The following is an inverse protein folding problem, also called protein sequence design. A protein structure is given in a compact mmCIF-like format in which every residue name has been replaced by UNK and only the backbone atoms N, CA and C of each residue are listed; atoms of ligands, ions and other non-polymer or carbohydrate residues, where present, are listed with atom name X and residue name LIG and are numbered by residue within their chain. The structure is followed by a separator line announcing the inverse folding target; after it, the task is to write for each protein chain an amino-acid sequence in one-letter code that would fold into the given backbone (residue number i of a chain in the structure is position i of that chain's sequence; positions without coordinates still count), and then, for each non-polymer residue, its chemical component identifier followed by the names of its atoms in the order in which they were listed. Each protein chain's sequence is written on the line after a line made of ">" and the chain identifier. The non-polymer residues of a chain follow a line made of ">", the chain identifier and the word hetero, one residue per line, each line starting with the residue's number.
data_IF_165385581386
#
_entry.id   IF_165385581386
#
_cell.length_a   1.000
_cell.length_b   1.000
_cell.length_c   1.000
_cell.angle_alpha   90.00
_cell.angle_beta   90.00
_cell.angle_gamma   90.00
#
_symmetry.space_group_name_H-M   'P 1'
#
loop_
_entity.id
_entity.type
_entity.pdbx_description
1 polymer ?
#
# COMPACT_ATOMS: atom_id res chain seq x y z
N UNK A 1 10.39 6.72 -29.33
CA UNK A 1 9.62 5.22 -28.89
C UNK A 1 10.12 5.12 -27.51
N UNK A 2 9.24 5.15 -26.89
CA UNK A 2 8.79 5.06 -25.28
C UNK A 2 9.23 3.26 -25.31
N UNK A 3 10.91 3.51 -24.58
CA UNK A 3 10.90 1.65 -23.82
C UNK A 3 10.40 1.43 -23.19
N UNK A 4 9.04 0.72 -22.90
CA UNK A 4 8.37 -0.21 -21.97
C UNK A 4 9.54 -0.97 -21.45
N UNK A 5 10.04 -0.31 -20.30
CA UNK A 5 10.45 -1.31 -19.59
C UNK A 5 10.13 -3.08 -19.34
N UNK A 6 10.72 -3.98 -19.63
CA UNK A 6 10.45 -5.72 -19.33
C UNK A 6 9.61 -5.80 -18.19
N UNK A 7 7.82 -6.13 -18.41
CA UNK A 7 7.34 -6.10 -16.79
C UNK A 7 7.84 -7.77 -15.94
N UNK A 8 8.08 -7.04 -14.93
CA UNK A 8 8.77 -7.87 -14.32
C UNK A 8 7.86 -8.74 -13.15
N UNK A 9 7.59 -9.96 -13.58
CA UNK A 9 6.18 -10.89 -12.72
C UNK A 9 6.99 -11.46 -11.98
N UNK A 10 8.02 -11.82 -11.85
CA UNK A 10 8.97 -12.75 -10.28
C UNK A 10 10.21 -12.39 -10.51
N UNK A 11 10.96 -12.64 -9.81
CA UNK A 11 12.81 -12.58 -9.42
C UNK A 11 13.02 -13.57 -8.60
N UNK A 12 14.47 -14.27 -9.39
CA UNK A 12 15.27 -15.27 -8.85
C UNK A 12 16.89 -15.28 -8.01
N UNK A 13 16.79 -14.18 -7.10
CA UNK A 13 18.28 -14.12 -7.20
C UNK A 13 18.87 -15.10 -6.09
N UNK A 14 20.03 -15.07 -6.09
CA UNK A 14 21.06 -15.78 -5.43
C UNK A 14 21.42 -15.82 -4.03
N UNK A 15 19.73 -15.34 -3.21
CA UNK A 15 19.93 -15.00 -2.04
C UNK A 15 19.21 -15.99 -1.53
N UNK A 16 18.79 -17.39 -1.97
CA UNK A 16 18.11 -18.07 -1.32
C UNK A 16 16.16 -18.48 -1.40
N UNK A 17 16.03 -18.75 -1.43
CA UNK A 17 14.62 -18.62 -1.80
C UNK A 17 13.57 -17.65 -1.20
N UNK A 18 13.51 -16.89 -2.00
CA UNK A 18 12.03 -15.76 -1.43
C UNK A 18 10.88 -15.82 -0.93
N UNK A 19 10.35 -15.28 -0.26
CA UNK A 19 9.17 -14.75 0.61
C UNK A 19 8.26 -14.23 -0.43
N UNK A 20 7.60 -14.81 -1.19
CA UNK A 20 6.58 -14.58 -1.98
C UNK A 20 5.31 -13.71 -1.88
N UNK A 21 5.15 -12.47 -1.79
CA UNK A 21 3.56 -11.49 -1.76
C UNK A 21 2.92 -11.71 -3.01
N UNK A 22 1.73 -11.58 -2.74
CA UNK A 22 0.98 -11.35 -4.06
C UNK A 22 1.61 -10.39 -5.06
N UNK A 23 2.18 -9.34 -4.63
CA UNK A 23 3.16 -8.25 -5.74
C UNK A 23 4.44 -7.70 -5.47
N UNK A 24 5.07 -8.97 -4.34
CA UNK A 24 6.39 -8.30 -4.09
C UNK A 24 7.65 -9.85 -3.53
N UNK A 25 8.30 -9.73 -3.97
CA UNK A 25 9.30 -10.56 -3.38
C UNK A 25 10.42 -10.38 -2.46
N UNK A 26 10.45 -10.77 -0.87
CA UNK A 26 11.03 -10.74 -0.41
C UNK A 26 12.77 -11.92 -0.27
N UNK A 27 13.69 -10.63 0.02
CA UNK A 27 15.05 -11.94 0.28
C UNK A 27 15.34 -10.86 1.97
N UNK A 28 16.07 -12.61 2.46
CA UNK A 28 16.75 -11.61 3.65
C UNK A 28 18.38 -11.88 2.92
N UNK A 29 18.62 -10.71 3.64
CA UNK A 29 20.48 -10.35 3.63
C UNK A 29 21.29 -10.05 4.76
N UNK A 30 21.05 -11.56 5.34
CA UNK A 30 21.87 -11.40 6.59
C UNK A 30 23.37 -10.83 6.57
N UNK A 31 23.57 -10.04 8.09
CA UNK A 31 25.09 -9.64 8.01
C UNK A 31 25.32 -8.25 7.24
N UNK A 32 26.41 -8.25 6.78
CA UNK A 32 26.70 -6.55 6.34
C UNK A 32 27.05 -5.43 6.65
N UNK A 33 27.03 -4.51 5.82
CA UNK A 33 26.85 -2.88 6.33
C UNK A 33 25.60 -2.85 7.76
N UNK A 34 25.00 -3.23 6.73
CA UNK A 34 23.62 -3.30 7.24
C UNK A 34 22.47 -3.80 8.25
N UNK A 35 23.38 -4.77 9.05
CA UNK A 35 22.94 -5.79 9.80
C UNK A 35 21.76 -7.01 9.40
N UNK A 36 21.09 -7.47 10.34
CA UNK A 36 19.90 -8.50 9.62
C UNK A 36 18.49 -7.34 8.70
N UNK A 37 18.98 -7.25 7.47
CA UNK A 37 18.33 -6.83 6.62
C UNK A 37 17.42 -7.58 5.60
N UNK A 38 16.59 -6.57 4.70
CA UNK A 38 15.39 -7.47 3.93
C UNK A 38 15.76 -7.02 3.00
N UNK A 39 15.14 -7.14 1.88
CA UNK A 39 15.41 -6.84 0.48
C UNK A 39 13.59 -7.11 -0.47
N UNK A 40 13.18 -5.91 -0.68
CA UNK A 40 11.78 -6.20 -0.84
C UNK A 40 11.86 -5.46 -1.87
N UNK A 41 11.42 -6.51 -3.38
CA UNK A 41 11.47 -6.41 -4.85
C UNK A 41 10.00 -6.20 -4.79
N UNK A 42 9.35 -5.15 -5.18
CA UNK A 42 8.27 -5.00 -6.23
C UNK A 42 7.88 -5.42 -7.43
N UNK A 43 7.69 -5.99 -7.66
CA UNK A 43 7.14 -6.69 -9.04
C UNK A 43 5.92 -6.15 -9.98
N UNK A 44 5.63 -6.29 -10.95
CA UNK A 44 4.66 -5.21 -12.17
C UNK A 44 3.21 -6.59 -11.33
N UNK A 45 3.17 -7.26 -10.77
CA UNK A 45 2.29 -8.30 -10.84
C UNK A 45 0.85 -7.41 -10.09
N UNK A 46 -0.13 -7.40 -10.37
CA UNK A 46 -1.29 -6.91 -9.77
C UNK A 46 -2.66 -8.09 -9.05
N UNK A 47 -2.70 -7.72 -8.20
CA UNK A 47 -3.73 -8.29 -7.06
C UNK A 47 -5.22 -7.79 -6.75
N UNK A 48 -6.53 -8.48 -7.20
CA UNK A 48 -7.15 -7.85 -6.92
C UNK A 48 -8.30 -9.03 -6.00
N UNK A 49 -9.49 -8.83 -5.27
CA UNK A 49 -10.61 -10.10 -5.00
C UNK A 49 -8.99 -10.99 -4.25
N UNK A 50 -8.57 -10.83 -3.56
CA UNK A 50 -7.12 -11.57 -3.05
C UNK A 50 -6.59 -12.80 -4.25
N UNK A 51 -6.85 -12.61 -5.28
CA UNK A 51 -6.15 -13.21 -6.44
C UNK A 51 -4.97 -12.50 -6.85
N UNK A 52 -3.97 -13.01 -7.66
CA UNK A 52 -3.23 -12.45 -8.49
C UNK A 52 -3.51 -12.81 -9.89
N UNK A 53 -3.38 -11.52 -10.05
CA UNK A 53 -4.14 -11.60 -12.24
C UNK A 53 -2.81 -12.22 -12.78
N UNK A 54 -3.23 -12.58 -13.92
CA UNK A 54 -2.21 -13.62 -15.22
C UNK A 54 -1.63 -12.35 -16.08
N UNK A 55 -2.12 -10.94 -15.65
CA UNK A 55 -1.56 -9.81 -16.20
C UNK A 55 -0.27 -8.93 -15.54
N UNK A 56 0.40 -8.55 -16.07
CA UNK A 56 1.05 -7.53 -15.23
C UNK A 56 0.75 -6.13 -16.08
N UNK A 57 1.19 -5.22 -14.90
CA UNK A 57 0.86 -3.82 -15.31
C UNK A 57 2.09 -3.53 -15.29
N UNK A 58 3.10 -3.18 -16.56
CA UNK A 58 4.26 -2.59 -16.51
C UNK A 58 4.76 -1.02 -15.69
N UNK A 59 5.60 -1.06 -15.22
CA UNK A 59 6.60 -0.17 -14.18
C UNK A 59 5.84 0.08 -13.12
N UNK A 60 4.61 -0.74 -12.69
CA UNK A 60 3.67 -0.73 -11.78
C UNK A 60 4.71 -0.67 -9.93
N UNK A 61 5.65 -2.11 -10.48
CA UNK A 61 6.56 -2.38 -9.29
C UNK A 61 7.53 -1.10 -9.05
N UNK A 62 8.36 -0.16 -9.76
CA UNK A 62 8.84 1.21 -10.02
C UNK A 62 7.54 2.26 -9.02
N UNK A 63 6.76 2.66 -9.56
CA UNK A 63 5.69 3.24 -9.16
C UNK A 63 5.63 3.05 -7.70
N UNK A 64 5.12 1.95 -7.25
CA UNK A 64 4.90 1.57 -5.59
C UNK A 64 5.70 1.86 -4.81
N UNK A 65 7.11 1.26 -4.94
CA UNK A 65 8.85 1.76 -4.55
C UNK A 65 8.78 3.66 -4.40
N UNK A 66 8.77 4.45 -5.75
CA UNK A 66 8.93 5.52 -5.67
C UNK A 66 8.28 6.30 -4.54
N UNK A 67 6.75 6.00 -4.21
CA UNK A 67 5.69 6.64 -4.06
C UNK A 67 6.53 6.17 -2.63
N UNK A 68 6.36 5.26 -2.10
CA UNK A 68 6.59 4.65 -0.47
C UNK A 68 7.89 5.27 -0.25
N UNK A 69 8.93 5.88 -1.17
CA UNK A 69 10.27 5.95 -0.44
C UNK A 69 10.23 7.66 -0.63
N UNK A 70 9.24 8.10 -1.16
CA UNK A 70 9.08 9.53 -1.58
C UNK A 70 8.13 9.53 0.19
N UNK A 71 7.53 8.96 0.47
CA UNK A 71 6.20 8.98 2.20
C UNK A 71 7.29 8.72 3.12
N UNK A 72 8.12 8.26 3.13
CA UNK A 72 9.06 7.28 4.11
C UNK A 72 10.20 8.97 3.84
N UNK A 73 10.54 9.69 2.97
CA UNK A 73 11.32 10.20 3.53
C UNK A 73 11.09 12.15 4.51
N UNK A 74 9.65 12.39 3.96
CA UNK A 74 9.13 12.87 3.77
C UNK A 74 8.49 12.68 5.45
N UNK A 75 8.23 11.37 6.05
CA UNK A 75 7.69 11.29 7.04
C UNK A 75 8.85 11.18 8.08
N UNK A 76 10.82 10.63 7.42
CA UNK A 76 11.96 11.61 8.13
C UNK A 76 12.00 12.62 8.69
N UNK A 77 11.31 13.88 8.16
CA UNK A 77 11.33 15.26 8.09
C UNK A 77 10.81 15.59 9.21
N UNK A 78 11.48 16.48 10.16
CA UNK A 78 10.78 17.24 10.99
C UNK A 78 10.78 17.57 12.30
N UNK A 79 10.07 18.05 13.45
CA UNK A 79 10.41 17.81 14.97
C UNK A 79 9.69 16.35 15.36
N UNK A 80 8.57 15.24 14.54
CA UNK A 80 8.34 14.48 15.05
C UNK A 80 8.19 13.19 13.73
N UNK A 81 9.94 12.47 14.03
CA UNK A 81 9.64 11.91 12.22
C UNK A 81 8.76 10.84 13.15
N UNK A 82 8.46 10.23 12.06
CA UNK A 82 7.87 8.54 11.76
C UNK A 82 9.12 7.32 11.56
N UNK A 83 9.17 6.78 13.13
CA UNK A 83 10.32 5.15 12.49
C UNK A 83 9.60 4.55 11.81
N UNK A 84 10.63 4.40 10.69
CA UNK A 84 10.57 3.07 9.71
C UNK A 84 11.08 2.17 9.04
N UNK A 85 10.98 1.19 8.25
CA UNK A 85 11.92 0.34 8.26
C UNK A 85 12.86 0.78 6.80
N UNK A 86 12.92 1.28 5.69
CA UNK A 86 13.79 2.52 4.80
C UNK A 86 15.33 2.30 4.92
N UNK A 87 16.43 1.51 4.36
CA UNK A 87 17.26 1.73 4.63
C UNK A 87 17.57 2.21 3.49
N UNK A 88 17.38 2.06 2.40
CA UNK A 88 17.79 2.89 0.83
C UNK A 88 16.90 1.96 -0.40
N UNK A 89 16.59 2.76 -1.37
CA UNK A 89 16.23 2.26 -2.41
C UNK A 89 17.59 2.41 -3.84
N UNK A 90 18.60 2.72 -3.61
CA UNK A 90 19.97 2.85 -4.23
C UNK A 90 20.23 0.92 -4.25
N UNK A 91 20.20 0.63 -5.14
CA UNK A 91 21.07 -0.99 -5.63
C UNK A 91 22.45 -0.93 -5.34
N UNK A 92 22.85 0.38 -5.63
CA UNK A 92 24.41 0.20 -5.77
C UNK A 92 24.87 0.39 -4.31
N UNK A 93 24.15 0.63 -3.13
CA UNK A 93 24.43 0.93 -1.75
C UNK A 93 23.34 -0.20 -0.72
N UNK A 94 23.26 -1.55 -2.00
CA UNK A 94 22.28 -2.22 -0.74
C UNK A 94 23.40 -3.69 -0.62
N UNK A 95 24.45 -3.65 -0.35
CA UNK A 95 25.52 -4.29 -0.03
C UNK A 95 24.78 -5.82 -0.83
N UNK A 96 25.01 -5.76 -2.21
CA UNK A 96 24.29 -7.10 -2.77
C UNK A 96 25.49 -8.03 -3.39
N UNK A 97 25.20 -9.60 -3.08
CA UNK A 97 26.50 -9.94 -3.85
C UNK A 97 26.82 -10.12 -5.55
N UNK A 98 28.46 -10.32 -5.00
CA UNK A 98 28.79 -10.17 -6.81
C UNK A 98 28.04 -10.69 -7.48
N UNK A 99 27.93 -10.58 -9.21
CA UNK A 99 27.03 -11.05 -10.11
C UNK A 99 25.73 -11.13 -10.01
N UNK A 100 24.95 -10.13 -8.81
CA UNK A 100 23.72 -10.31 -9.46
C UNK A 100 23.50 -8.99 -9.94
N UNK A 101 22.69 -8.89 -11.44
CA UNK A 101 22.25 -7.84 -12.35
C UNK A 101 21.86 -7.06 -11.46
N UNK A 102 21.89 -6.30 -11.10
CA UNK A 102 21.27 -5.05 -10.54
C UNK A 102 20.25 -4.29 -11.16
N UNK A 103 20.19 -4.45 -12.57
CA UNK A 103 19.77 -3.49 -14.31
C UNK A 103 17.93 -3.90 -13.46
N UNK A 104 17.40 -5.08 -13.46
CA UNK A 104 16.15 -5.60 -13.28
C UNK A 104 15.76 -4.51 -11.71
N UNK A 105 16.60 -4.35 -10.88
CA UNK A 105 16.40 -4.63 -9.80
C UNK A 105 16.25 -2.64 -9.58
N UNK A 106 17.06 -1.67 -10.06
CA UNK A 106 16.29 -0.73 -10.31
C UNK A 106 15.16 0.25 -10.30
N UNK A 107 15.45 0.60 -9.43
CA UNK A 107 13.98 1.56 -9.27
C UNK A 107 12.81 0.77 -8.91
N UNK A 108 13.09 -0.78 -8.22
CA UNK A 108 11.72 -1.29 -7.70
C UNK A 108 12.16 -2.37 -6.53
N UNK A 109 13.26 -1.57 -5.86
CA UNK A 109 13.60 -2.70 -4.89
C UNK A 109 13.74 -1.59 -3.48
N UNK A 110 13.45 -1.77 -2.82
CA UNK A 110 13.84 -1.48 -1.03
C UNK A 110 14.44 -2.32 -0.26
N UNK A 111 15.70 -1.56 -0.20
CA UNK A 111 16.81 -2.32 1.11
C UNK A 111 16.18 -2.20 2.71
N UNK A 112 15.49 -3.01 3.90
CA UNK A 112 14.59 -2.61 4.21
C UNK A 112 15.84 -3.16 6.11
N UNK A 113 15.19 -2.54 7.16
CA UNK A 113 15.56 -3.05 8.41
C UNK A 113 14.57 -4.50 8.59
N UNK A 114 14.57 -5.48 9.20
CA UNK A 114 13.73 -6.64 9.81
C UNK A 114 13.24 -5.96 10.35
N UNK A 115 12.08 -6.35 10.80
CA UNK A 115 10.83 -5.93 11.95
C UNK A 115 10.08 -7.56 12.09
N UNK A 116 9.77 -7.44 13.70
CA UNK A 116 8.29 -8.65 13.47
C UNK A 116 7.26 -7.98 13.01
N UNK A 117 6.36 -8.34 12.04
CA UNK A 117 5.12 -7.52 11.67
C UNK A 117 4.10 -8.01 12.42
N UNK A 118 3.48 -6.69 13.18
CA UNK A 118 2.01 -6.78 14.06
C UNK A 118 1.05 -7.63 13.03
N UNK A 119 0.33 -8.22 13.85
CA UNK A 119 -0.45 -9.10 12.81
C UNK A 119 -1.88 -8.50 12.45
N UNK A 120 -1.87 -7.43 12.32
CA UNK A 120 -2.74 -6.14 12.00
C UNK A 120 -2.51 -5.30 10.87
N UNK A 121 -3.59 -5.55 9.96
CA UNK A 121 -3.85 -4.48 8.98
C UNK A 121 -4.34 -2.65 9.88
N UNK A 122 -3.77 -1.78 9.79
CA UNK A 122 -3.75 -0.09 10.69
C UNK A 122 -4.72 0.19 9.68
N UNK A 123 -6.15 0.28 9.47
CA UNK A 123 -6.41 0.70 8.27
C UNK A 123 -7.37 2.31 9.00
N UNK A 124 -7.21 3.07 8.22
CA UNK A 124 -7.14 4.68 8.60
C UNK A 124 -8.34 5.04 7.27
N UNK A 125 -9.68 5.62 8.03
CA UNK A 125 -10.23 6.00 6.83
C UNK A 125 -11.18 7.58 6.96
N UNK A 126 -10.79 8.34 6.02
CA UNK A 126 -11.08 9.76 6.71
C UNK A 126 -12.53 10.14 5.35
N UNK A 127 -13.40 8.95 4.57
CA UNK A 127 -13.97 8.84 3.54
C UNK A 127 -14.71 7.80 3.67
N UNK A 128 -15.98 7.97 3.25
CA UNK A 128 -16.74 6.41 3.60
C UNK A 128 -17.15 5.84 2.07
N UNK A 129 -16.07 4.86 2.07
CA UNK A 129 -16.14 3.80 0.64
C UNK A 129 -15.71 2.48 1.18
N UNK A 130 -15.77 1.68 0.05
CA UNK A 130 -15.34 0.13 0.35
C UNK A 130 -16.20 -0.31 1.09
N UNK A 131 -15.22 -1.49 1.96
CA UNK A 131 -16.08 -2.20 2.93
C UNK A 131 -16.69 -1.43 4.10
N UNK A 132 -15.99 0.11 4.44
CA UNK A 132 -17.01 0.88 5.46
C UNK A 132 -18.09 1.26 5.30
N UNK A 133 -18.61 0.88 3.83
CA UNK A 133 -19.66 2.18 3.46
C UNK A 133 -20.87 0.48 3.44
N UNK A 134 -20.19 -0.60 3.30
CA UNK A 134 -21.06 -1.67 3.12
C UNK A 134 -21.56 -1.51 4.63
N UNK A 135 -20.56 -1.65 5.67
CA UNK A 135 -20.99 -1.87 7.13
C UNK A 135 -21.28 -0.70 7.54
N UNK A 136 -21.76 0.48 7.24
CA UNK A 136 -22.27 1.39 7.96
C UNK A 136 -23.36 1.64 7.09
N UNK A 137 -23.75 0.98 6.19
CA UNK A 137 -25.38 0.89 5.63
C UNK A 137 -26.13 -0.13 6.10
N UNK A 138 -25.48 -1.38 6.62
CA UNK A 138 -25.79 -2.43 7.60
C UNK A 138 -26.18 -2.24 8.73
N UNK A 139 -25.17 -1.12 9.34
CA UNK A 139 -25.75 -1.19 11.10
C UNK A 139 -25.53 0.26 11.18
N UNK A 140 -25.24 1.21 10.54
CA UNK A 140 -24.78 2.74 11.00
C UNK A 140 -23.43 2.89 11.43
N UNK A 141 -22.61 1.76 11.83
CA UNK A 141 -21.39 1.23 12.15
C UNK A 141 -20.26 1.18 11.38
N UNK A 142 -18.97 1.85 11.89
CA UNK A 142 -17.96 0.88 11.25
C UNK A 142 -16.70 0.02 12.14
N UNK A 143 -16.46 -0.97 11.99
CA UNK A 143 -15.73 -1.65 13.23
C UNK A 143 -16.07 -1.70 14.90
N UNK A 144 -17.75 -1.73 14.63
CA UNK A 144 -18.10 -1.13 15.77
C UNK A 144 -18.27 0.00 16.52
N UNK A 145 -17.37 1.02 15.78
CA UNK A 145 -17.65 2.15 16.15
C UNK A 145 -18.88 2.91 15.30
N UNK A 146 -19.84 3.49 16.02
CA UNK A 146 -20.78 4.56 15.44
C UNK A 146 -20.83 5.55 14.91
N UNK A 147 -21.01 5.72 13.73
CA UNK A 147 -20.64 7.01 12.54
C UNK A 147 -22.72 8.09 12.81
N UNK A 148 -22.07 9.14 12.30
CA UNK A 148 -23.28 9.85 12.34
C UNK A 148 -24.19 9.84 11.12
N UNK A 149 -25.54 9.96 11.59
CA UNK A 149 -26.78 9.58 10.67
C UNK A 149 -26.46 10.50 9.15
N UNK A 150 -26.94 9.84 8.07
CA UNK A 150 -26.83 10.68 6.66
C UNK A 150 -25.82 10.71 5.82
N UNK A 151 -24.44 9.72 6.17
CA UNK A 151 -23.42 9.85 5.13
C UNK A 151 -23.60 9.17 4.13
N UNK A 152 -23.19 9.52 3.55
CA UNK A 152 -23.34 9.02 1.90
C UNK A 152 -21.86 8.48 1.18
N UNK A 153 -22.22 7.67 0.61
CA UNK A 153 -21.42 6.69 -0.26
C UNK A 153 -20.09 8.08 -1.03
N UNK A 154 -18.90 8.16 -0.73
CA UNK A 154 -17.73 8.90 -1.15
C UNK A 154 -18.01 10.11 0.13
N UNK A 155 -18.23 10.20 0.87
CA UNK A 155 -18.48 11.48 1.77
C UNK A 155 -17.77 11.13 2.84
N UNK A 156 -16.92 13.05 3.49
CA UNK A 156 -15.78 12.60 4.24
C UNK A 156 -16.37 12.63 5.40
N UNK A 157 -15.74 12.19 6.08
CA UNK A 157 -15.82 11.67 7.84
C UNK A 157 -15.71 13.20 8.60
N UNK A 158 -16.59 13.10 9.58
CA UNK A 158 -16.01 14.53 10.44
C UNK A 158 -14.78 13.85 11.15
N UNK A 159 -14.09 13.40 11.12
CA UNK A 159 -12.75 13.48 11.67
C UNK A 159 -12.00 11.72 10.82
N UNK A 160 -10.80 11.27 10.99
CA UNK A 160 -10.55 9.59 10.62
C UNK A 160 -10.60 9.30 11.36
N UNK A 161 -10.83 8.32 11.16
CA UNK A 161 -11.19 6.54 12.01
C UNK A 161 -10.39 5.59 11.41
N UNK A 162 -9.89 5.08 12.97
CA UNK A 162 -9.23 3.67 12.82
C UNK A 162 -9.88 2.48 12.49
N UNK A 163 -9.76 1.80 11.67
CA UNK A 163 -10.54 0.56 11.38
C UNK A 163 -9.84 -0.41 11.34
N UNK A 164 -9.37 -1.12 12.06
CA UNK A 164 -8.01 -2.39 12.02
C UNK A 164 -8.79 -3.50 11.42
N UNK A 165 -7.75 -4.41 10.97
CA UNK A 165 -8.23 -5.66 10.10
C UNK A 165 -7.21 -6.53 10.20
N UNK A 166 -7.60 -7.89 10.95
CA UNK A 166 -7.10 -8.63 11.39
C UNK A 166 -5.95 -9.40 10.14
N UNK A 167 -4.65 -10.07 9.68
CA UNK A 167 -3.88 -10.15 9.14
C UNK A 167 -4.13 -11.36 8.65
N UNK A 168 -4.70 -11.84 8.08
CA UNK A 168 -4.99 -13.44 8.03
C UNK A 168 -3.70 -14.27 6.97
N UNK A 169 -3.43 -15.23 8.13
CA UNK A 169 -2.20 -16.38 7.25
C UNK A 169 -2.82 -16.84 6.21
N UNK A 170 -3.89 -16.91 6.24
CA UNK A 170 -5.04 -17.76 4.99
C UNK A 170 -6.55 -17.12 5.37
N UNK A 171 -6.98 -17.07 3.85
CA UNK A 171 -8.21 -16.40 3.49
C UNK A 171 -8.34 -14.91 3.51
N UNK A 172 -9.34 -14.28 4.34
CA UNK A 172 -9.90 -12.96 3.77
C UNK A 172 -8.89 -12.16 5.11
N UNK A 173 -8.73 -10.84 5.15
CA UNK A 173 -8.75 -10.07 6.09
C UNK A 173 -9.83 -9.26 6.60
N UNK A 174 -10.02 -9.69 7.99
CA UNK A 174 -11.09 -9.59 8.65
C UNK A 174 -11.73 -8.11 9.57
N UNK A 175 -12.07 -7.16 9.01
CA UNK A 175 -12.17 -5.85 10.20
C UNK A 175 -12.40 -6.48 11.37
N UNK A 176 -12.18 -5.98 12.05
CA UNK A 176 -12.27 -6.03 13.78
C UNK A 176 -12.12 -4.84 14.74
N UNK A 177 -12.70 -5.00 15.85
CA UNK A 177 -13.30 -3.47 16.17
C UNK A 177 -11.59 -3.55 17.07
N UNK A 178 -11.29 -2.17 17.10
CA UNK A 178 -10.39 -1.35 17.97
C UNK A 178 -9.96 -2.62 19.73
N UNK A 179 -11.04 -2.35 19.99
CA UNK A 179 -11.27 -3.63 21.42
C UNK A 179 -10.39 -4.91 21.32
N UNK A 180 -10.72 -5.83 20.22
CA UNK A 180 -10.31 -6.79 19.68
C UNK A 180 -9.03 -6.78 19.54
N UNK A 181 -8.17 -5.80 18.56
CA UNK A 181 -6.99 -5.58 18.24
C UNK A 181 -6.16 -5.66 19.76
N UNK A 182 -7.25 -4.50 20.66
CA UNK A 182 -6.20 -4.53 21.94
C UNK A 182 -6.23 -5.64 23.16
N UNK A 183 -7.25 -6.27 22.68
CA UNK A 183 -7.19 -7.34 23.52
C UNK A 183 -6.13 -8.52 23.00
N UNK A 184 -5.73 -8.13 21.95
CA UNK A 184 -4.66 -9.32 21.27
C UNK A 184 -3.41 -9.17 20.94
N UNK A 185 -3.17 -7.73 21.36
CA UNK A 185 -1.85 -7.22 21.30
C UNK A 185 -1.77 -6.51 22.15
N UNK A 186 -2.24 -6.08 23.61
CA UNK A 186 -2.66 -5.45 24.67
C UNK A 186 -2.56 -3.33 24.66
N UNK A 187 -3.51 -3.24 25.10
CA UNK A 187 -3.82 -1.58 24.89
C UNK A 187 -3.03 -0.55 25.28
N UNK A 188 -2.11 -0.62 25.70
CA UNK A 188 -0.52 0.40 25.39
C UNK A 188 -0.47 -0.11 23.63
N UNK A 189 -0.05 -0.85 23.51
CA UNK A 189 0.35 -1.63 22.07
C UNK A 189 -0.72 -0.37 20.98
N UNK A 190 -1.63 -1.03 21.11
CA UNK A 190 -2.82 -0.64 20.02
C UNK A 190 -3.18 0.79 20.25
N UNK A 191 -2.65 1.61 21.54
CA UNK A 191 -2.70 2.64 21.40
C UNK A 191 -1.99 3.69 20.68
N UNK A 192 -0.83 2.72 20.82
CA UNK A 192 0.28 3.35 19.64
C UNK A 192 -0.15 3.62 18.19
N UNK A 193 -0.13 2.15 17.78
CA UNK A 193 -0.78 1.93 16.17
C UNK A 193 -1.95 3.09 15.64
N UNK A 194 -2.75 3.36 16.33
CA UNK A 194 -4.06 3.71 16.71
C UNK A 194 -3.54 4.95 16.05
N UNK A 195 -2.86 5.80 17.30
CA UNK A 195 -2.55 6.71 17.14
C UNK A 195 -1.07 7.67 15.86
N UNK A 196 -0.20 6.15 15.61
CA UNK A 196 0.78 6.88 14.85
C UNK A 196 -0.11 6.93 13.34
N UNK A 197 -0.82 5.85 13.32
CA UNK A 197 -1.61 5.59 11.65
C UNK A 197 -2.49 6.57 11.21
N UNK A 198 -3.42 7.13 12.84
CA UNK A 198 -4.29 8.67 12.52
C UNK A 198 -2.80 9.70 11.46
N UNK A 199 -1.89 9.43 12.61
CA UNK A 199 -1.27 10.72 12.65
C UNK A 199 -0.37 10.46 10.98
N UNK A 200 0.19 9.97 10.32
CA UNK A 200 0.64 9.49 9.54
C UNK A 200 -0.54 9.82 8.17
N UNK A 201 -1.43 8.99 8.44
CA UNK A 201 -2.38 9.23 7.53
C UNK A 201 -2.88 10.85 7.30
N UNK A 202 -3.06 11.21 8.33
CA UNK A 202 -3.54 12.83 8.64
C UNK A 202 -2.78 13.58 7.79
N UNK A 203 -1.32 13.44 7.94
CA UNK A 203 0.58 14.04 7.65
C UNK A 203 -0.41 13.82 5.80
N UNK A 204 0.06 12.81 5.41
CA UNK A 204 -0.31 12.21 4.19
C UNK A 204 -1.26 12.98 2.97
N UNK A 205 -2.60 12.68 4.03
CA UNK A 205 -3.26 13.59 3.68
C UNK A 205 -3.97 14.42 3.15
N UNK A 206 -3.14 15.31 3.88
CA UNK A 206 -2.90 16.99 4.19
C UNK A 206 -1.61 17.06 2.69
N UNK A 207 -0.79 16.91 2.38
CA UNK A 207 0.31 16.59 1.75
C UNK A 207 -0.63 16.66 0.29
N UNK A 208 -1.09 15.22 -0.15
CA UNK A 208 -2.05 14.60 -0.93
C UNK A 208 -2.53 15.50 -1.97
N UNK A 209 -3.73 16.56 -0.74
CA UNK A 209 -4.68 17.37 -0.90
C UNK A 209 -4.07 18.70 -1.72
N UNK A 210 -2.95 19.06 -1.14
CA UNK A 210 -2.24 20.04 -1.91
C UNK A 210 -1.57 19.76 -3.39
N UNK A 211 -1.85 18.40 -3.89
CA UNK A 211 -1.44 18.07 -4.85
C UNK A 211 -2.74 17.56 -5.66
N UNK A 212 -4.19 18.31 -5.01
CA UNK A 212 -5.52 17.89 -5.82
C UNK A 212 -6.10 16.20 -5.97
N UNK A 213 -5.30 15.23 -5.12
CA UNK A 213 -5.65 14.21 -4.38
C UNK A 213 -5.82 13.79 -3.03
N UNK A 214 -7.11 13.20 -2.93
CA UNK A 214 -7.65 13.08 -2.06
C UNK A 214 -7.46 11.57 -1.58
N UNK A 215 -6.83 11.13 -0.57
CA UNK A 215 -6.75 9.86 0.15
C UNK A 215 -7.84 9.32 1.19
N UNK A 216 -8.93 8.67 0.29
CA UNK A 216 -10.00 7.95 0.90
C UNK A 216 -9.62 7.38 2.15
N UNK A 217 -8.96 6.37 1.93
CA UNK A 217 -8.83 4.93 3.08
C UNK A 217 -7.04 5.01 2.59
N UNK A 218 -6.60 4.39 3.75
CA UNK A 218 -5.27 3.54 3.54
C UNK A 218 -4.64 2.68 4.46
N UNK A 219 -4.19 1.71 4.18
CA UNK A 219 -3.55 0.74 5.08
C UNK A 219 -2.25 0.43 5.57
N UNK A 220 -1.86 0.44 6.88
CA UNK A 220 -0.57 0.92 7.20
C UNK A 220 -0.26 -0.53 7.87
N UNK A 221 0.90 -0.76 7.61
CA UNK A 221 1.36 -1.79 8.53
C UNK A 221 2.58 -1.58 9.46
N UNK A 222 2.48 -2.16 10.48
CA UNK A 222 3.68 -1.93 11.50
C UNK A 222 4.29 -3.45 11.86
N UNK A 223 5.98 -3.14 12.38
CA UNK A 223 6.42 -3.86 13.01
C UNK A 223 6.88 -4.15 14.12
N UNK A 224 7.50 -4.77 14.72
CA UNK A 224 8.44 -4.41 16.36
C UNK A 224 9.65 -4.97 15.89
N UNK A 225 11.08 -3.75 16.74
CA UNK A 225 12.28 -4.30 16.70
C UNK A 225 12.15 -5.03 17.38
N UNK A 226 13.77 -4.96 18.00
CA UNK A 226 14.42 -6.15 18.62
C UNK A 226 14.17 -5.80 20.47
N UNK A 227 14.19 -4.20 20.04
CA UNK A 227 14.61 -3.15 21.55
C UNK A 227 12.95 -2.87 21.47
N UNK A 228 12.25 -3.61 21.22
CA UNK A 228 10.58 -3.26 21.50
C UNK A 228 9.66 -2.03 21.01
N UNK A 229 10.84 -0.91 19.99
CA UNK A 229 10.18 0.01 19.37
C UNK A 229 9.50 -0.35 18.32
N UNK A 230 8.52 0.48 17.67
CA UNK A 230 7.63 -0.01 16.76
C UNK A 230 7.55 1.35 15.77
N UNK A 231 7.36 0.67 14.17
CA UNK A 231 8.30 1.29 13.58
C UNK A 231 7.19 1.01 12.16
N UNK A 232 7.07 2.17 11.05
CA UNK A 232 6.30 1.69 9.77
C UNK A 232 7.12 1.02 8.93
N UNK A 233 6.25 -0.41 8.66
CA UNK A 233 6.69 -1.41 7.42
C UNK A 233 6.00 -1.31 6.43
N UNK A 234 6.16 -1.98 5.30
CA UNK A 234 5.86 -2.82 4.02
C UNK A 234 5.61 -0.91 3.03
N UNK A 235 4.47 -0.87 2.34
CA UNK A 235 4.60 0.14 1.69
C UNK A 235 3.40 1.18 2.10
N UNK A 236 3.99 2.26 1.75
CA UNK A 236 3.25 3.53 2.65
C UNK A 236 2.40 4.21 1.50
N UNK A 237 0.96 4.55 1.27
CA UNK A 237 0.21 5.67 1.17
C UNK A 237 0.23 5.66 -0.76
N UNK A 238 0.12 4.39 -1.13
CA UNK A 238 0.63 3.90 -2.64
C UNK A 238 -0.55 3.64 -3.03
N UNK A 239 -0.82 3.40 -4.42
CA UNK A 239 -2.13 3.01 -4.80
C UNK A 239 -2.62 1.49 -5.02
N UNK A 240 -1.78 1.01 -4.24
CA UNK A 240 -2.14 -0.67 -3.53
C UNK A 240 -2.33 -0.54 -2.56
N UNK A 241 -2.31 0.18 -1.38
CA UNK A 241 -2.79 0.26 -0.25
C UNK A 241 -3.62 1.42 0.07
N UNK A 242 -3.89 2.40 -0.93
CA UNK A 242 -4.86 3.43 -0.45
C UNK A 242 -5.95 3.17 -1.93
N UNK A 243 -6.73 4.06 -1.35
CA UNK A 243 -8.10 4.68 -2.24
C UNK A 243 -7.54 6.20 -2.42
N UNK A 244 -6.88 6.72 -3.95
CA UNK A 244 -6.82 8.16 -4.20
C UNK A 244 -7.98 8.67 -5.03
N UNK A 245 -7.97 9.36 -5.22
CA UNK A 245 -9.64 9.82 -5.91
C UNK A 245 -9.03 11.43 -6.30
N UNK A 246 -9.20 11.97 -7.63
CA UNK A 246 -9.83 13.44 -7.42
C UNK A 246 -10.12 14.58 -7.11
N UNK A 247 -9.20 15.45 -6.41
CA UNK A 247 -10.01 16.28 -5.48
C UNK A 247 -11.06 16.67 -6.13
N UNK A 248 -11.05 16.83 -7.31
CA UNK A 248 -12.10 18.03 -7.99
C UNK A 248 -13.70 17.22 -8.16
N UNK A 249 -13.89 15.57 -7.86
CA UNK A 249 -14.69 14.76 -7.83
C UNK A 249 -15.28 14.10 -6.55
N UNK A 250 -14.24 14.76 -5.68
CA UNK A 250 -14.45 13.83 -4.44
C UNK A 250 -15.51 14.59 -3.47
N UNK A 251 -16.71 14.05 -2.88
CA UNK A 251 -17.73 14.46 -2.33
C UNK A 251 -18.56 15.01 -3.15
N UNK A 252 -19.00 14.46 -4.31
CA UNK A 252 -20.18 14.34 -5.17
C UNK A 252 -21.14 13.52 -4.90
N UNK A 253 -21.01 12.89 -3.86
CA UNK A 253 -22.19 11.81 -3.38
C UNK A 253 -22.33 10.61 -3.88
N UNK A 254 -20.97 10.08 -5.01
CA UNK A 254 -20.76 9.08 -5.31
C UNK A 254 -19.38 8.57 -5.03
N UNK A 255 -19.06 7.93 -4.91
CA UNK A 255 -17.52 6.99 -5.17
C UNK A 255 -16.62 7.68 -6.20
N UNK A 256 -15.69 8.35 -6.59
CA UNK A 256 -15.19 9.26 -7.59
C UNK A 256 -14.28 8.08 -8.43
N UNK A 257 -13.93 8.27 -9.28
CA UNK A 257 -12.73 7.50 -10.57
C UNK A 257 -11.71 7.52 -10.11
N UNK A 258 -10.91 6.24 -9.45
CA UNK A 258 -9.54 6.32 -8.67
C UNK A 258 -8.05 6.24 -9.40
N UNK A 259 -7.43 6.71 -9.05
CA UNK A 259 -6.04 6.45 -9.38
C UNK A 259 -5.53 5.41 -8.78
N UNK A 260 -6.36 4.47 -8.45
CA UNK A 260 -5.63 2.57 -7.47
C UNK A 260 -6.34 2.04 -8.48
N UNK A 261 -6.35 0.81 -7.81
CA UNK A 261 -6.97 -0.77 -8.10
C UNK A 261 -8.58 -1.21 -8.64
N UNK A 262 -9.45 0.49 -8.32
CA UNK A 262 -10.83 0.30 -8.42
C UNK A 262 -10.98 -0.20 -9.62
N UNK A 263 -10.40 0.93 -10.54
CA UNK A 263 -10.29 0.60 -12.08
C UNK A 263 -10.50 -0.83 -12.57
N UNK A 264 -9.25 -1.32 -11.94
CA UNK A 264 -9.11 -3.13 -11.95
C UNK A 264 -10.71 -4.24 -11.59
N UNK A 265 -10.64 -3.19 -10.48
CA UNK A 265 -11.74 -4.07 -9.80
C UNK A 265 -13.42 -4.29 -10.52
N UNK A 266 -13.41 -2.41 -11.23
CA UNK A 266 -14.58 -2.26 -11.80
C UNK A 266 -15.03 -3.13 -12.85
N UNK A 267 -13.40 -3.10 -13.73
CA UNK A 267 -13.37 -4.28 -14.96
C UNK A 267 -13.95 -5.57 -14.86
N UNK A 268 -13.33 -5.95 -13.55
CA UNK A 268 -13.44 -7.60 -13.05
C UNK A 268 -14.89 -7.74 -12.96
N UNK A 269 -15.19 -6.57 -12.25
CA UNK A 269 -17.18 -6.94 -11.65
C UNK A 269 -17.63 -6.90 -13.04
N UNK A 270 -17.86 -6.09 -14.14
CA UNK A 270 -18.56 -6.00 -15.28
C UNK A 270 -17.52 -6.99 -16.02
N UNK A 271 -16.81 -7.39 -16.11
CA UNK A 271 -16.81 -8.85 -16.71
C UNK A 271 -17.03 -10.25 -16.22
N UNK A 272 -18.02 -10.19 -15.89
CA UNK A 272 -18.95 -11.22 -14.95
C UNK A 272 -18.15 -12.04 -14.47
N UNK A 273 -17.02 -11.80 -14.02
CA UNK A 273 -16.06 -12.81 -13.54
C UNK A 273 -16.88 -13.51 -11.36
N UNK A 274 -16.65 -14.61 -11.29
CA UNK A 274 -17.57 -15.41 -10.53
C UNK A 274 -16.81 -14.93 -9.08
N UNK A 275 -15.26 -14.33 -9.09
CA UNK A 275 -14.43 -14.04 -8.04
C UNK A 275 -13.88 -15.39 -7.42
N UNK A 276 -14.15 -16.68 -7.90
CA UNK A 276 -13.74 -17.68 -7.30
C UNK A 276 -12.87 -18.90 -8.07
N UNK A 277 -12.92 -18.51 -9.18
CA UNK A 277 -12.54 -19.61 -10.36
C UNK A 277 -11.07 -18.53 -10.64
N UNK A 278 -9.87 -19.13 -11.44
CA UNK A 278 -8.67 -17.83 -11.89
C UNK A 278 -9.21 -17.20 -12.74
N UNK A 279 -8.80 -15.70 -12.27
CA UNK A 279 -9.17 -14.67 -12.73
C UNK A 279 -9.22 -14.32 -14.22
N UNK A 280 -9.70 -14.10 -15.58
CA UNK A 280 -9.64 -13.34 -16.71
C UNK A 280 -8.10 -12.77 -17.15
N UNK A 281 -7.27 -12.60 -18.05
CA UNK A 281 -6.46 -11.80 -18.41
C UNK A 281 -7.08 -10.38 -19.00
N UNK A 282 -6.45 -9.19 -18.76
CA UNK A 282 -6.53 -7.48 -18.65
C UNK A 282 -6.89 -7.46 -20.58
N UNK A 283 -7.16 -6.67 -20.88
CA UNK A 283 -7.34 -6.47 -21.93
C UNK A 283 -6.10 -4.93 -22.01
N UNK A 284 -5.40 -4.91 -23.41
CA UNK A 284 -4.59 -3.98 -23.23
C UNK A 284 -4.27 -2.53 -23.16
N UNK A 285 -5.84 -2.19 -23.36
CA UNK A 285 -6.53 -1.18 -22.51
C UNK A 285 -6.60 -0.91 -21.59
N UNK A 286 -6.97 -1.94 -20.89
CA UNK A 286 -7.22 -2.10 -19.61
C UNK A 286 -5.74 -1.54 -18.56
N UNK A 287 -4.72 -2.66 -19.03
CA UNK A 287 -3.37 -2.33 -18.25
C UNK A 287 -3.19 -1.01 -18.98
N UNK A 288 -3.20 -0.56 -20.23
CA UNK A 288 -2.42 0.72 -20.54
C UNK A 288 -3.20 2.01 -19.70
N UNK A 289 -4.43 1.77 -19.46
CA UNK A 289 -4.89 2.97 -18.31
C UNK A 289 -5.07 2.77 -17.04
N UNK A 290 -4.57 1.17 -16.49
CA UNK A 290 -3.92 1.22 -14.84
C UNK A 290 -2.52 1.82 -14.66
N UNK A 291 -1.70 1.27 -16.02
CA UNK A 291 -0.44 2.09 -15.56
C UNK A 291 -0.78 3.56 -15.84
N UNK A 292 -1.06 4.44 -16.51
CA UNK A 292 -1.30 5.66 -17.12
C UNK A 292 -1.49 6.67 -15.46
N UNK A 293 -3.22 5.48 -14.55
CA UNK A 293 -3.36 5.78 -14.10
C UNK A 293 -2.18 5.72 -12.35
N UNK A 294 -1.91 4.67 -12.82
CA UNK A 294 -0.27 4.84 -11.38
C UNK A 294 0.67 5.85 -11.27
N UNK A 295 1.22 6.12 -12.50
CA UNK A 295 1.97 6.99 -13.17
C UNK A 295 1.40 8.57 -13.08
N UNK A 296 0.34 9.18 -12.71
CA UNK A 296 -0.57 9.84 -12.59
C UNK A 296 -0.38 9.98 -10.96
N UNK A 297 -0.63 9.23 -10.23
CA UNK A 297 -0.32 9.06 -8.70
C UNK A 297 1.05 9.35 -8.33
N UNK A 298 1.74 8.71 -9.22
CA UNK A 298 3.34 9.23 -8.55
C UNK A 298 3.76 10.80 -8.93
N UNK A 299 3.57 10.88 -9.97
CA UNK A 299 3.33 12.18 -10.56
C UNK A 299 3.17 13.09 -9.82
N UNK A 300 1.63 13.41 -9.15
CA UNK A 300 0.70 14.41 -8.43
C UNK A 300 1.57 14.01 -7.19
N UNK A 301 1.56 12.98 -6.14
CA UNK A 301 1.93 12.96 -5.24
C UNK A 301 3.56 13.34 -4.73
N UNK A 302 4.55 12.83 -5.99
CA UNK A 302 5.71 13.18 -5.36
C UNK A 302 6.65 14.23 -6.59
N UNK A 303 5.63 14.47 -7.49
CA UNK A 303 6.09 15.85 -8.59
C UNK A 303 7.12 15.30 -9.85
N UNK A 304 7.26 13.66 -9.55
CA UNK A 304 8.59 13.31 -10.62
C UNK A 304 8.11 12.06 -10.92
N UNK A 305 8.05 11.52 -11.95
CA UNK A 305 7.66 9.93 -12.34
C UNK A 305 9.12 9.05 -11.92
N UNK A 306 8.90 7.82 -11.69
CA UNK A 306 9.97 6.52 -10.67
C UNK A 306 10.93 6.81 -12.25
N UNK A 307 12.21 6.68 -11.56
CA UNK A 307 13.43 6.78 -12.61
C UNK A 307 13.41 5.53 -13.33
N UNK A 308 13.24 6.07 -14.26
CA UNK A 308 13.44 5.50 -15.36
C UNK A 308 12.72 5.09 -16.44
N UNK A 309 11.43 6.06 -15.85
CA UNK A 309 10.42 5.95 -16.51
C UNK A 309 10.10 7.15 -17.14
N UNK A 310 9.73 7.13 -18.66
CA UNK A 310 9.36 8.38 -19.46
C UNK A 310 7.50 8.10 -19.70
#
# INVERSE_FOLDING_TARGET
>A
MNQLHDAVDSTNLPLGPPIRGKVRDCYRLPGGRHGDAMLIVSTDRISAFDWILPTLIPDKGRVLTAISAFWFDLFSRGSDPVPHHLITTDVDDMDLPAGIDRGPLRGRTMLVRRAEVIPFECVVRGWLAGSALAEYRASGTVCGEPLPAGLVAGGRLPAPIFTPATKAASGHDENVSYAVMAERIGDARAAVLRGQSIDVYSRGAAHAAGRGIVVADTKFEWGRMADGSVILVDEVLTPDSSRFWPAATAGSGRVPDSFDKQFVRDWLEASGWDKSSPPPELPADVVAKTRDKYLDACRLLTGSLPAGVA
#
